data_IF_137756551686
#
_entry.id   IF_137756551686
#
_cell.length_a   1.000
_cell.length_b   1.000
_cell.length_c   1.000
_cell.angle_alpha   90.00
_cell.angle_beta   90.00
_cell.angle_gamma   90.00
#
_symmetry.space_group_name_H-M   'P 1'
#
loop_
_entity.id
_entity.type
_entity.pdbx_description
1 polymer ?
#
# COMPACT_ATOMS: atom_id res chain seq x y z
N UNK A 1 18.49 -8.04 -40.25
CA UNK A 1 18.97 -7.20 -39.16
C UNK A 1 18.90 -8.44 -38.20
N UNK A 2 20.13 -8.99 -38.03
CA UNK A 2 20.87 -10.24 -37.20
C UNK A 2 20.04 -9.57 -35.53
N UNK A 3 19.77 -9.69 -34.64
CA UNK A 3 19.86 -9.99 -33.74
C UNK A 3 20.23 -10.40 -32.98
N UNK A 4 21.29 -9.85 -32.29
CA UNK A 4 22.53 -10.21 -31.34
C UNK A 4 22.03 -11.05 -30.07
N UNK A 5 22.52 -12.02 -30.00
CA UNK A 5 21.76 -13.28 -28.77
C UNK A 5 21.91 -12.26 -27.45
N UNK A 6 22.29 -11.11 -26.82
CA UNK A 6 22.27 -10.58 -26.30
C UNK A 6 21.35 -9.51 -25.95
N UNK A 7 20.73 -9.02 -27.47
CA UNK A 7 19.72 -8.16 -27.69
C UNK A 7 18.52 -9.33 -27.04
N UNK A 8 18.55 -10.29 -27.84
CA UNK A 8 17.08 -10.95 -27.67
C UNK A 8 16.93 -11.17 -26.12
N UNK A 9 18.02 -11.50 -24.91
CA UNK A 9 18.09 -11.74 -23.79
C UNK A 9 18.07 -10.53 -23.29
N UNK A 10 18.11 -9.43 -23.11
CA UNK A 10 17.74 -8.10 -22.85
C UNK A 10 16.06 -8.00 -23.25
N UNK A 11 15.37 -8.21 -24.13
CA UNK A 11 14.01 -8.16 -24.61
C UNK A 11 13.57 -9.15 -23.78
N UNK A 12 13.93 -10.58 -23.29
CA UNK A 12 13.45 -11.53 -22.58
C UNK A 12 13.53 -11.02 -20.67
N UNK A 13 14.36 -10.36 -20.48
CA UNK A 13 14.45 -9.97 -19.37
C UNK A 13 13.39 -8.82 -19.28
N UNK A 14 13.10 -7.81 -20.18
CA UNK A 14 11.78 -7.22 -20.07
C UNK A 14 10.73 -7.60 -19.96
N UNK A 15 10.43 -9.03 -20.85
CA UNK A 15 9.04 -9.68 -20.52
C UNK A 15 9.04 -10.23 -19.38
N UNK A 16 9.91 -10.89 -18.81
CA UNK A 16 9.94 -11.84 -17.42
C UNK A 16 9.71 -10.16 -16.50
N UNK A 17 10.32 -9.70 -16.40
CA UNK A 17 10.09 -8.02 -15.54
C UNK A 17 8.44 -7.81 -15.63
N UNK A 18 8.03 -7.38 -16.41
CA UNK A 18 6.65 -7.44 -16.96
C UNK A 18 5.84 -8.21 -16.25
N UNK A 19 6.22 -9.24 -16.63
CA UNK A 19 4.95 -10.61 -16.17
C UNK A 19 4.93 -10.89 -14.48
N UNK A 20 6.26 -10.93 -14.08
CA UNK A 20 6.40 -10.33 -12.39
C UNK A 20 5.54 -9.83 -12.01
N UNK A 21 5.70 -8.09 -12.45
CA UNK A 21 4.65 -6.79 -12.07
C UNK A 21 3.23 -7.35 -12.51
N UNK A 22 3.12 -7.94 -13.26
CA UNK A 22 1.36 -8.18 -13.47
C UNK A 22 0.66 -9.08 -12.94
N UNK A 23 1.71 -10.57 -12.17
CA UNK A 23 1.30 -11.12 -11.66
C UNK A 23 0.94 -10.80 -9.93
N UNK A 24 1.92 -9.51 -9.13
CA UNK A 24 1.67 -9.09 -8.51
C UNK A 24 0.00 -8.21 -8.41
N UNK A 25 0.38 -7.09 -9.65
CA UNK A 25 -0.76 -6.15 -10.05
C UNK A 25 -2.43 -6.92 -10.13
N UNK A 26 -1.81 -8.44 -10.64
CA UNK A 26 -3.46 -8.83 -10.61
C UNK A 26 -4.22 -8.96 -9.05
N UNK A 27 -3.57 -9.66 -8.29
CA UNK A 27 -3.38 -9.43 -6.82
C UNK A 27 -3.86 -8.17 -6.14
N UNK A 28 -3.40 -7.25 -6.37
CA UNK A 28 -3.61 -5.79 -5.99
C UNK A 28 -4.90 -5.07 -6.72
N UNK A 29 -5.15 -5.80 -8.29
CA UNK A 29 -6.00 -5.35 -8.71
C UNK A 29 -7.59 -5.98 -8.40
N UNK A 30 -7.67 -7.47 -8.08
CA UNK A 30 -8.63 -8.32 -7.09
C UNK A 30 -8.98 -7.70 -5.84
N UNK A 31 -7.63 -7.09 -5.50
CA UNK A 31 -8.62 -6.25 -4.10
C UNK A 31 -8.57 -5.15 -3.99
N UNK A 32 -8.74 -4.44 -5.18
CA UNK A 32 -9.24 -3.41 -5.08
C UNK A 32 -8.90 -2.28 -4.52
N UNK A 33 -7.33 -2.08 -4.62
CA UNK A 33 -5.77 -1.24 -4.17
C UNK A 33 -5.85 -0.16 -5.71
N UNK A 34 -5.27 0.69 -5.32
CA UNK A 34 -5.10 1.74 -6.33
C UNK A 34 -4.06 1.19 -7.55
N UNK A 35 -3.10 0.90 -6.80
CA UNK A 35 -2.02 0.24 -7.92
C UNK A 35 -2.11 -0.64 -8.43
N UNK A 36 -3.05 -1.50 -10.17
CA UNK A 36 -3.05 -2.37 -10.13
C UNK A 36 -2.61 -2.81 -10.97
N UNK A 37 -2.76 -4.31 -12.18
CA UNK A 37 -1.81 -4.88 -13.16
C UNK A 37 -0.98 -4.02 -14.14
N UNK A 38 -1.57 -3.02 -14.34
CA UNK A 38 -1.00 -1.86 -15.25
C UNK A 38 0.22 -1.41 -14.76
N UNK A 39 0.25 -0.95 -13.31
CA UNK A 39 0.70 0.08 -13.00
C UNK A 39 2.02 -0.57 -12.02
N UNK A 40 2.44 -1.87 -11.89
CA UNK A 40 2.54 -2.94 -11.82
C UNK A 40 3.87 -3.40 -12.73
N UNK A 41 3.36 -3.86 -13.67
CA UNK A 41 3.63 -3.93 -15.00
C UNK A 41 4.28 -3.16 -15.55
N UNK A 42 3.89 -2.32 -16.02
CA UNK A 42 5.20 -0.82 -16.45
C UNK A 42 6.14 -0.52 -15.08
N UNK A 43 6.04 -0.67 -13.61
CA UNK A 43 6.90 -0.35 -12.95
C UNK A 43 7.86 -1.37 -13.27
N UNK A 44 7.46 -2.71 -13.14
CA UNK A 44 8.95 -3.75 -13.38
C UNK A 44 9.45 -4.04 -14.71
N UNK A 45 8.56 -3.85 -15.60
CA UNK A 45 9.29 -3.00 -16.94
C UNK A 45 10.69 -1.92 -17.26
N UNK A 46 9.86 -1.15 -16.60
CA UNK A 46 10.38 0.48 -16.36
C UNK A 46 12.23 0.26 -15.74
N UNK A 47 11.95 -0.45 -14.51
CA UNK A 47 12.70 -1.12 -13.26
C UNK A 47 13.70 -1.67 -14.04
N UNK A 48 13.63 -3.14 -15.10
CA UNK A 48 14.56 -3.72 -15.69
C UNK A 48 15.30 -3.28 -16.63
N UNK A 49 14.11 -2.33 -17.38
CA UNK A 49 15.20 -1.33 -18.52
C UNK A 49 16.23 -0.44 -18.18
N UNK A 50 15.97 0.48 -16.84
CA UNK A 50 17.03 1.25 -16.30
C UNK A 50 18.24 0.71 -15.78
N UNK A 51 17.69 -1.06 -15.23
CA UNK A 51 19.10 -1.48 -15.08
C UNK A 51 19.87 -2.18 -16.27
N UNK A 52 19.04 -2.76 -17.05
CA UNK A 52 19.78 -3.20 -17.92
C UNK A 52 20.73 -2.07 -18.71
N UNK A 53 20.24 -0.83 -18.78
CA UNK A 53 21.10 0.45 -19.34
C UNK A 53 22.01 0.74 -18.29
N UNK A 54 22.11 0.43 -16.73
CA UNK A 54 22.72 0.84 -16.16
C UNK A 54 23.98 0.37 -16.05
N UNK A 55 23.86 -1.16 -16.65
CA UNK A 55 24.64 -2.64 -16.50
C UNK A 55 25.53 -2.54 -17.92
N UNK A 56 25.10 -2.61 -18.55
CA UNK A 56 25.09 -2.75 -20.01
C UNK A 56 25.40 -1.92 -21.17
N UNK A 57 24.31 -0.95 -20.76
CA UNK A 57 24.45 1.10 -21.42
C UNK A 57 25.67 1.20 -22.08
N UNK A 58 27.02 1.50 -20.60
CA UNK A 58 28.20 2.18 -20.87
C UNK A 58 29.34 1.06 -21.07
N UNK A 59 28.85 -0.07 -21.81
CA UNK A 59 30.02 -0.96 -21.65
C UNK A 59 31.41 -0.69 -22.06
N UNK A 60 31.24 -0.12 -23.74
CA UNK A 60 32.32 0.78 -24.35
C UNK A 60 33.27 1.75 -23.21
N UNK A 61 32.76 2.42 -22.03
CA UNK A 61 33.30 3.17 -21.48
C UNK A 61 33.77 2.80 -20.16
N UNK A 62 34.21 1.66 -20.14
CA UNK A 62 34.51 0.78 -18.75
C UNK A 62 35.83 0.70 -18.65
N UNK A 63 36.64 1.09 -19.51
CA UNK A 63 38.18 0.99 -19.44
C UNK A 63 38.93 2.09 -20.68
N UNK A 64 39.26 2.94 -19.93
CA UNK A 64 40.20 4.08 -20.82
C UNK A 64 41.47 4.06 -20.80
N UNK A 65 42.62 4.20 -21.41
CA UNK A 65 44.01 3.84 -21.93
C UNK A 65 44.83 3.85 -20.49
N UNK A 66 44.08 4.31 -19.54
CA UNK A 66 44.85 4.82 -17.96
C UNK A 66 44.36 3.96 -17.08
N UNK A 67 43.41 2.70 -17.20
CA UNK A 67 42.71 1.42 -16.30
C UNK A 67 41.92 2.18 -15.40
N UNK A 68 41.11 3.36 -15.68
CA UNK A 68 40.30 4.31 -14.79
C UNK A 68 38.96 3.53 -15.32
N UNK A 69 38.15 3.17 -14.27
CA UNK A 69 36.86 2.62 -14.49
C UNK A 69 35.54 3.87 -14.48
N UNK A 70 35.61 4.28 -16.41
CA UNK A 70 35.00 5.41 -16.54
C UNK A 70 33.47 5.55 -16.15
N UNK A 71 32.70 4.50 -15.70
CA UNK A 71 31.40 4.30 -15.95
C UNK A 71 30.82 3.50 -14.65
N UNK A 72 30.02 3.83 -13.71
CA UNK A 72 29.71 3.23 -12.56
C UNK A 72 28.41 2.69 -12.65
N UNK A 73 28.17 1.75 -13.18
CA UNK A 73 27.31 0.30 -13.54
C UNK A 73 25.92 0.51 -12.59
N UNK A 74 26.00 0.77 -11.41
CA UNK A 74 25.37 0.95 -10.08
C UNK A 74 24.24 2.00 -10.22
N UNK A 75 24.95 3.37 -11.00
CA UNK A 75 24.36 4.45 -10.38
C UNK A 75 23.32 4.91 -11.22
N UNK A 76 22.59 4.19 -12.02
CA UNK A 76 21.42 4.36 -12.72
C UNK A 76 20.30 3.69 -12.14
N UNK A 77 20.56 2.62 -12.15
CA UNK A 77 20.02 1.80 -10.43
C UNK A 77 19.78 2.08 -9.24
N UNK A 78 20.66 2.74 -8.79
CA UNK A 78 20.35 3.38 -7.63
C UNK A 78 19.41 4.65 -7.79
N UNK A 79 19.23 5.01 -8.78
CA UNK A 79 18.00 6.40 -8.84
C UNK A 79 16.69 5.69 -9.13
N UNK A 80 16.93 4.43 -9.63
CA UNK A 80 15.57 3.85 -9.61
C UNK A 80 14.67 3.49 -8.04
N UNK A 81 15.83 2.79 -7.64
CA UNK A 81 15.58 3.12 -5.85
C UNK A 81 15.17 4.38 -5.38
N UNK A 82 15.80 5.14 -5.16
CA UNK A 82 15.26 6.67 -5.18
C UNK A 82 13.81 7.18 -5.88
N UNK A 83 13.61 6.62 -7.28
CA UNK A 83 12.74 8.05 -7.84
C UNK A 83 11.58 7.20 -7.48
N UNK A 84 11.27 5.50 -7.57
CA UNK A 84 10.22 5.13 -7.29
C UNK A 84 9.75 5.11 -5.30
N UNK A 85 10.62 5.96 -5.04
CA UNK A 85 9.94 6.74 -3.58
C UNK A 85 9.41 7.58 -3.74
N UNK A 86 9.48 8.65 -4.67
CA UNK A 86 8.23 9.39 -5.35
C UNK A 86 6.83 9.40 -5.87
N UNK A 87 6.99 7.93 -6.63
CA UNK A 87 5.65 7.54 -7.15
C UNK A 87 5.00 7.00 -5.48
N UNK A 88 5.49 5.68 -4.78
CA UNK A 88 4.92 5.53 -3.43
C UNK A 88 4.39 6.47 -2.53
N UNK A 89 5.07 7.49 -2.20
CA UNK A 89 4.67 8.95 -1.78
C UNK A 89 3.43 9.69 -2.08
N UNK A 90 3.78 9.56 -3.52
CA UNK A 90 2.47 10.14 -4.45
C UNK A 90 0.95 9.10 -4.00
N UNK A 91 0.96 7.54 -3.84
CA UNK A 91 -0.36 6.91 -3.38
C UNK A 91 -0.62 6.96 -2.00
N UNK A 92 0.41 7.90 -1.12
CA UNK A 92 0.13 7.34 0.23
C UNK A 92 -1.22 9.27 0.26
N UNK A 93 -2.69 8.77 1.20
CA UNK A 93 -3.23 9.68 1.51
C UNK A 93 -3.51 9.89 2.66
N UNK A 94 -3.55 11.40 3.37
CA UNK A 94 -3.59 11.44 4.59
C UNK A 94 -5.13 12.44 4.75
N UNK A 95 -6.29 11.98 5.14
CA UNK A 95 -7.57 12.17 4.94
C UNK A 95 -8.11 11.78 6.58
N UNK A 96 -8.06 13.13 7.12
CA UNK A 96 -8.37 13.67 8.82
C UNK A 96 -7.40 12.71 9.40
N UNK A 97 -8.16 11.40 10.55
CA UNK A 97 -7.29 10.86 11.28
C UNK A 97 -7.17 9.43 10.38
N UNK A 98 -7.12 8.94 9.15
CA UNK A 98 -6.76 7.86 8.70
C UNK A 98 -5.70 8.06 7.49
N UNK A 99 -5.05 7.02 7.07
CA UNK A 99 -3.80 7.31 6.44
C UNK A 99 -3.62 5.52 5.38
N UNK A 100 -3.96 6.00 4.03
CA UNK A 100 -4.46 4.87 3.04
C UNK A 100 -3.25 5.14 2.00
N UNK A 101 -3.02 3.70 1.51
CA UNK A 101 -1.70 3.48 0.26
C UNK A 101 -0.27 3.60 0.81
N UNK A 102 -0.36 3.33 2.55
CA UNK A 102 0.85 2.57 2.26
C UNK A 102 1.38 1.01 2.00
N UNK A 103 0.47 0.30 1.91
CA UNK A 103 0.51 -1.43 1.56
C UNK A 103 0.72 -1.24 -0.14
N UNK A 104 0.71 0.03 -0.75
CA UNK A 104 0.24 0.14 -2.16
C UNK A 104 1.74 0.88 -2.54
N UNK A 105 2.00 1.90 -1.65
CA UNK A 105 3.52 2.35 -2.06
C UNK A 105 4.58 1.43 -1.22
N UNK A 106 4.66 0.21 -0.83
CA UNK A 106 5.26 -0.82 -0.50
C UNK A 106 5.76 -1.87 -1.55
N UNK A 107 3.95 -1.90 -2.49
CA UNK A 107 4.23 -2.80 -2.95
C UNK A 107 4.83 -2.25 -4.55
N UNK A 108 4.48 -1.28 -4.52
CA UNK A 108 5.23 -0.60 -5.89
C UNK A 108 6.94 -0.85 -5.96
N UNK A 109 7.21 -0.18 -4.64
CA UNK A 109 8.66 -0.08 -4.42
C UNK A 109 9.55 -1.60 -4.28
N UNK A 110 8.98 -2.85 -4.19
CA UNK A 110 9.14 -4.32 -4.24
C UNK A 110 9.12 -4.14 -5.24
N UNK A 111 8.07 -4.20 -6.04
CA UNK A 111 7.95 -4.52 -7.43
C UNK A 111 9.16 -3.40 -8.61
N UNK A 112 9.23 -2.44 -8.34
CA UNK A 112 10.54 -1.96 -8.60
C UNK A 112 11.74 -2.74 -8.51
N UNK A 113 12.28 -3.26 -6.96
CA UNK A 113 12.85 -4.27 -6.98
C UNK A 113 13.08 -5.48 -7.64
N UNK A 114 11.95 -6.09 -7.98
CA UNK A 114 11.75 -7.45 -8.59
C UNK A 114 12.48 -7.05 -9.75
N UNK A 115 12.00 -5.75 -10.76
CA UNK A 115 12.45 -5.58 -11.94
C UNK A 115 13.87 -5.33 -11.83
N UNK A 116 14.74 -4.50 -11.35
CA UNK A 116 16.22 -4.58 -10.95
C UNK A 116 16.51 -5.26 -10.97
N UNK A 117 16.00 -6.70 -9.70
CA UNK A 117 16.67 -7.94 -9.85
C UNK A 117 16.55 -8.93 -11.13
N UNK A 118 15.68 -8.81 -11.97
CA UNK A 118 15.72 -9.91 -13.28
C UNK A 118 16.39 -8.66 -14.26
N UNK A 119 16.46 -7.64 -14.80
CA UNK A 119 17.24 -6.89 -15.42
C UNK A 119 18.73 -6.60 -15.32
N UNK A 120 18.85 -7.16 -13.75
CA UNK A 120 20.40 -7.39 -13.92
C UNK A 120 20.76 -9.15 -14.14
N UNK A 121 19.73 -9.83 -14.39
CA UNK A 121 20.07 -10.91 -15.17
C UNK A 121 19.63 -12.25 -13.96
N UNK A 122 19.34 -11.69 -12.76
CA UNK A 122 19.23 -12.16 -11.30
C UNK A 122 17.77 -13.40 -11.25
N UNK A 123 17.49 -14.23 -12.09
CA UNK A 123 16.02 -14.16 -12.61
C UNK A 123 15.61 -15.16 -10.86
N UNK A 124 16.50 -15.76 -10.86
CA UNK A 124 15.80 -16.55 -9.42
C UNK A 124 15.47 -15.72 -8.03
N UNK A 125 16.04 -14.81 -8.20
CA UNK A 125 16.19 -13.99 -7.00
C UNK A 125 14.42 -13.31 -7.34
N UNK A 126 14.79 -12.63 -8.02
CA UNK A 126 13.78 -11.55 -9.12
C UNK A 126 12.35 -12.47 -8.85
N UNK A 127 12.09 -13.92 -9.20
CA UNK A 127 10.85 -14.80 -9.33
C UNK A 127 10.68 -14.76 -7.87
N UNK A 128 11.73 -15.25 -6.99
CA UNK A 128 11.52 -15.89 -5.89
C UNK A 128 10.83 -14.74 -4.94
N UNK A 129 11.51 -13.82 -5.07
CA UNK A 129 11.00 -12.20 -4.34
C UNK A 129 9.35 -11.98 -4.79
N UNK A 130 8.82 -12.25 -6.42
CA UNK A 130 7.62 -11.97 -6.81
C UNK A 130 6.81 -13.00 -6.27
N UNK A 131 7.24 -14.65 -5.87
CA UNK A 131 6.59 -15.30 -5.32
C UNK A 131 6.38 -15.34 -3.55
N UNK A 132 7.36 -14.51 -3.03
CA UNK A 132 7.16 -14.20 -1.67
C UNK A 132 6.23 -13.07 -1.37
N UNK A 133 6.21 -12.09 -2.06
CA UNK A 133 5.46 -10.75 -2.09
C UNK A 133 3.79 -11.30 -1.92
N UNK A 134 3.51 -12.19 -3.08
CA UNK A 134 1.94 -12.88 -3.65
C UNK A 134 1.67 -13.56 -2.36
N UNK A 135 2.74 -14.34 -1.47
CA UNK A 135 2.03 -15.10 -0.41
C UNK A 135 2.29 -14.44 0.94
N UNK A 136 3.24 -13.55 0.88
CA UNK A 136 2.67 -12.60 2.00
C UNK A 136 1.51 -11.56 2.01
N UNK A 137 1.51 -11.16 0.34
CA UNK A 137 0.10 -10.64 -0.10
C UNK A 137 -1.14 -11.15 0.79
N UNK A 138 -1.32 -12.62 0.03
CA UNK A 138 -2.30 -13.65 0.41
C UNK A 138 -2.67 -13.93 1.91
N UNK A 139 -1.37 -14.38 2.63
CA UNK A 139 -1.47 -14.59 3.85
C UNK A 139 -1.47 -13.77 5.01
N UNK A 140 -0.65 -12.49 4.79
CA UNK A 140 -1.88 -11.22 5.62
C UNK A 140 -2.61 -10.91 5.48
N UNK A 141 -3.28 -10.88 4.39
CA UNK A 141 -4.49 -10.74 4.25
C UNK A 141 -5.75 -11.76 4.78
N UNK A 142 -5.52 -12.87 4.95
CA UNK A 142 -6.28 -13.44 5.55
C UNK A 142 -6.22 -13.15 7.08
N UNK A 143 -7.62 -13.30 7.43
CA UNK A 143 -8.29 -12.56 8.63
C UNK A 143 -7.58 -13.95 10.09
N UNK A 144 -5.89 -13.96 9.70
CA UNK A 144 -5.71 -14.72 11.50
C UNK A 144 -6.19 -14.50 12.23
N UNK A 145 -7.15 -14.95 13.03
CA UNK A 145 -8.14 -15.11 14.82
C UNK A 145 -6.68 -14.54 15.49
N UNK A 146 -5.36 -14.64 15.22
CA UNK A 146 -4.51 -14.31 16.43
C UNK A 146 -3.83 -12.80 16.20
N UNK A 147 -4.03 -12.00 14.94
CA UNK A 147 -3.30 -10.61 14.04
C UNK A 147 -4.51 -10.08 14.18
N UNK A 148 -5.85 -10.39 15.05
CA UNK A 148 -6.82 -9.12 14.61
C UNK A 148 -6.72 -8.40 15.53
N UNK A 149 -6.04 -7.11 15.46
CA UNK A 149 -6.64 -6.02 15.84
C UNK A 149 -8.03 -5.56 15.70
N UNK A 150 -8.39 -5.80 17.27
CA UNK A 150 -10.12 -5.01 17.06
C UNK A 150 -10.06 -4.00 16.03
N UNK A 151 -11.10 -3.71 15.37
CA UNK A 151 -10.85 -3.14 14.13
C UNK A 151 -11.80 -1.38 14.75
N UNK A 152 -10.66 -0.73 14.73
CA UNK A 152 -11.75 0.31 15.32
C UNK A 152 -13.29 1.14 14.57
N UNK A 153 -14.01 1.38 15.00
CA UNK A 153 -15.09 1.81 14.39
C UNK A 153 -15.79 3.00 14.52
N UNK A 154 -16.28 4.36 13.72
CA UNK A 154 -16.71 5.31 13.43
C UNK A 154 -18.15 5.25 13.86
N UNK A 155 -18.70 5.60 15.24
CA UNK A 155 -20.26 5.89 15.39
C UNK A 155 -20.26 7.30 15.08
N UNK A 156 -21.29 7.46 14.25
CA UNK A 156 -21.80 9.18 13.64
C UNK A 156 -22.97 8.97 14.39
N UNK A 157 -23.01 10.36 15.44
CA UNK A 157 -24.54 10.40 15.74
C UNK A 157 -24.96 12.55 15.12
N UNK A 158 -25.65 12.49 14.68
CA UNK A 158 -26.27 13.23 14.33
C UNK A 158 -27.19 14.35 14.66
N UNK A 159 -27.79 15.42 14.75
CA UNK A 159 -28.71 16.07 15.49
C UNK A 159 -28.71 16.37 16.85
N UNK A 160 -27.85 16.64 17.67
CA UNK A 160 -27.40 16.79 18.83
C UNK A 160 -27.57 17.59 19.40
N UNK A 161 -28.67 18.01 20.48
CA UNK A 161 -29.28 19.31 20.77
C UNK A 161 -28.88 19.69 22.43
N UNK A 162 -28.02 18.40 23.35
CA UNK A 162 -27.60 18.33 24.63
C UNK A 162 -26.31 18.94 24.43
N UNK A 163 -25.89 20.21 25.45
CA UNK A 163 -24.53 20.11 25.78
C UNK A 163 -23.51 19.40 26.37
N UNK A 164 -24.21 18.24 27.40
CA UNK A 164 -23.37 17.11 27.95
C UNK A 164 -23.54 15.82 27.47
N UNK A 165 -23.84 15.99 26.28
CA UNK A 165 -24.12 14.49 25.67
C UNK A 165 -22.67 14.16 24.94
N UNK A 166 -21.32 14.35 25.19
CA UNK A 166 -20.61 13.83 24.68
C UNK A 166 -20.02 13.14 26.19
N UNK A 167 -20.29 13.50 27.40
CA UNK A 167 -19.94 13.14 28.76
C UNK A 167 -21.12 12.13 28.67
N UNK A 168 -21.89 12.34 28.30
CA UNK A 168 -23.13 10.74 28.53
C UNK A 168 -22.65 9.96 27.86
N UNK A 169 -22.50 9.96 26.21
CA UNK A 169 -22.01 8.79 25.54
C UNK A 169 -20.62 8.08 26.04
N UNK A 170 -19.72 8.66 26.67
CA UNK A 170 -18.65 8.07 27.02
C UNK A 170 -18.97 7.50 27.69
N UNK A 171 -19.77 7.83 28.77
CA UNK A 171 -19.83 6.72 30.08
C UNK A 171 -20.52 5.79 29.63
N UNK A 172 -21.94 5.98 28.91
CA UNK A 172 -22.20 4.67 28.15
C UNK A 172 -21.57 3.86 27.50
N UNK A 173 -20.25 3.95 27.00
CA UNK A 173 -20.17 3.30 25.90
C UNK A 173 -19.14 2.38 27.00
N UNK A 174 -18.29 3.84 27.84
CA UNK A 174 -17.33 2.59 28.58
C UNK A 174 -18.02 1.72 29.73
N UNK A 175 -19.02 2.50 29.99
CA UNK A 175 -20.10 1.64 31.16
C UNK A 175 -20.50 -0.13 30.46
N UNK A 176 -20.48 -0.16 29.22
CA UNK A 176 -20.73 -1.37 28.68
C UNK A 176 -19.21 -2.42 27.83
N UNK A 177 -18.19 -1.61 28.28
CA UNK A 177 -17.34 -2.43 27.67
C UNK A 177 -16.62 -2.01 26.42
N UNK A 178 -17.09 -0.93 25.75
CA UNK A 178 -16.77 0.34 24.54
C UNK A 178 -15.62 1.16 25.11
N UNK A 179 -14.67 0.36 24.59
CA UNK A 179 -13.49 1.55 24.70
C UNK A 179 -13.78 2.90 23.24
N UNK A 180 -13.41 3.89 23.86
CA UNK A 180 -13.97 5.56 23.00
C UNK A 180 -12.32 6.04 22.94
N UNK A 181 -11.38 5.86 21.90
CA UNK A 181 -10.45 6.47 21.81
C UNK A 181 -10.26 7.78 21.47
N UNK A 182 -11.31 8.11 20.29
CA UNK A 182 -11.57 9.79 19.99
C UNK A 182 -12.91 10.26 19.92
N UNK A 183 -12.90 11.38 20.33
CA UNK A 183 -14.36 12.36 20.00
C UNK A 183 -13.88 13.90 19.14
N UNK A 184 -14.72 13.51 17.91
CA UNK A 184 -14.52 15.02 17.33
C UNK A 184 -16.40 15.57 17.05
N UNK A 185 -16.35 16.73 17.49
CA UNK A 185 -17.80 17.53 17.37
C UNK A 185 -17.74 18.86 15.96
N UNK A 186 -18.70 18.41 15.23
CA UNK A 186 -19.02 19.11 14.38
C UNK A 186 -20.30 19.87 14.28
N UNK A 187 -20.35 21.61 14.14
CA UNK A 187 -21.57 22.00 14.45
C UNK A 187 -22.49 22.26 12.90
N UNK A 188 -23.76 21.37 12.72
CA UNK A 188 -24.46 21.31 11.57
C UNK A 188 -25.09 22.38 12.30
N UNK A 189 -25.97 22.94 10.51
CA UNK A 189 -27.50 23.72 10.67
C UNK A 189 -28.61 23.17 11.83
N UNK A 190 -28.73 22.28 11.99
CA UNK A 190 -30.08 21.48 12.70
C UNK A 190 -29.50 20.82 14.18
N UNK A 191 -28.18 21.21 14.50
CA UNK A 191 -27.70 20.75 16.10
C UNK A 191 -26.07 20.17 15.40
N UNK A 192 -25.80 19.21 16.55
CA UNK A 192 -24.13 19.39 16.77
C UNK A 192 -24.12 18.12 16.23
N UNK A 193 -22.74 17.31 15.15
CA UNK A 193 -23.06 16.05 14.95
C UNK A 193 -21.45 15.15 15.93
N UNK A 194 -21.44 14.43 16.30
CA UNK A 194 -20.58 14.00 17.40
C UNK A 194 -20.22 12.54 16.25
N UNK A 195 -19.21 12.54 16.70
CA UNK A 195 -18.22 11.19 15.75
C UNK A 195 -17.11 10.66 16.69
N UNK A 196 -17.49 9.10 17.17
CA UNK A 196 -16.85 8.76 18.10
C UNK A 196 -16.01 7.93 17.32
N UNK A 197 -14.85 7.31 17.86
CA UNK A 197 -14.11 6.35 17.51
C UNK A 197 -14.52 5.37 18.46
N UNK A 198 -14.92 4.10 18.63
CA UNK A 198 -14.83 3.25 19.33
C UNK A 198 -14.24 2.41 19.11
N UNK A 199 -13.58 1.13 20.01
CA UNK A 199 -13.35 -0.34 19.91
C UNK A 199 -14.85 -1.26 20.42
N UNK A 200 -15.30 -2.11 19.91
CA UNK A 200 -16.57 -2.53 20.04
C UNK A 200 -15.84 -3.89 20.72
N UNK A 201 -16.34 -4.46 22.09
CA UNK A 201 -15.43 -5.78 22.33
C UNK A 201 -16.51 -6.99 21.70
N UNK A 202 -15.90 -7.93 21.72
CA UNK A 202 -16.62 -9.03 20.85
C UNK A 202 -17.82 -9.93 21.41
N UNK A 203 -18.70 -9.87 22.57
CA UNK A 203 -19.52 -9.67 23.66
C UNK A 203 -20.52 -8.32 23.02
N UNK A 204 -20.32 -7.55 22.03
CA UNK A 204 -21.66 -6.84 21.44
C UNK A 204 -21.36 -6.36 19.94
N UNK A 205 -22.60 -6.03 19.31
CA UNK A 205 -23.44 -6.10 18.02
C UNK A 205 -23.00 -4.76 18.12
N UNK A 206 -23.07 -4.36 16.84
CA UNK A 206 -23.64 -3.09 15.80
C UNK A 206 -24.82 -2.32 16.37
N UNK A 207 -25.80 -3.64 15.84
CA UNK A 207 -27.32 -2.82 16.77
C UNK A 207 -27.52 -3.07 17.93
N UNK A 208 -26.89 -3.64 18.79
CA UNK A 208 -26.56 -3.28 20.31
C UNK A 208 -26.26 -1.89 20.78
N UNK A 209 -25.37 -1.25 20.07
CA UNK A 209 -24.78 0.07 20.38
C UNK A 209 -25.44 1.09 19.82
N UNK A 210 -25.99 0.81 18.57
CA UNK A 210 -27.36 1.56 17.32
C UNK A 210 -28.22 1.64 18.65
N UNK A 211 -28.97 0.73 19.36
CA UNK A 211 -30.51 0.16 19.91
C UNK A 211 -29.77 1.07 21.32
N UNK A 212 -28.84 1.64 22.15
CA UNK A 212 -28.56 2.46 23.09
C UNK A 212 -28.41 4.24 22.62
N UNK A 213 -28.34 4.43 21.52
CA UNK A 213 -28.29 5.79 21.10
C UNK A 213 -29.55 6.60 20.57
N UNK A 214 -30.17 7.42 21.74
CA UNK A 214 -31.38 7.92 21.93
C UNK A 214 -31.29 8.88 20.56
N UNK A 215 -30.61 9.07 19.43
CA UNK A 215 -30.24 9.92 18.37
C UNK A 215 -30.03 9.01 17.39
N UNK A 216 -30.41 9.72 15.90
CA UNK A 216 -29.47 9.01 14.11
C UNK A 216 -28.31 8.80 14.43
N UNK A 217 -28.33 7.65 14.38
CA UNK A 217 -26.51 7.27 14.60
C UNK A 217 -26.71 6.10 13.36
N UNK A 218 -25.50 6.10 12.84
CA UNK A 218 -24.76 5.25 12.02
C UNK A 218 -22.89 4.83 12.46
N UNK A 219 -22.75 3.24 12.40
CA UNK A 219 -21.31 2.86 12.29
C UNK A 219 -20.63 2.51 10.85
N UNK A 220 -19.68 2.65 11.12
CA UNK A 220 -18.76 2.72 10.01
C UNK A 220 -17.15 2.36 10.12
N UNK A 221 -17.20 1.00 9.17
CA UNK A 221 -15.83 0.84 9.64
C UNK A 221 -14.57 1.82 9.37
N UNK A 222 -13.67 2.01 10.06
CA UNK A 222 -12.68 3.24 9.95
C UNK A 222 -11.41 3.32 9.00
N UNK A 223 -12.02 2.58 8.16
CA UNK A 223 -11.58 2.14 6.69
C UNK A 223 -11.90 2.17 5.40
N UNK A 224 -12.37 3.94 5.63
CA UNK A 224 -13.21 3.99 4.53
C UNK A 224 -12.67 5.80 4.25
#
# INVERSE_FOLDING_TARGET
MNFDLHEIMYILRLFVAGLCGMIIGLERKNRSKEAGTRTHFIVACASALMMIVSKYGFADQTINEFGVRGADGARIAAQVVSGVGFLGAGMIFVHKNTITGLTTAAGIWATAGVGLAIGAGMYTVGISATLLLLLAQIVLHMDFKWVRAQKNKVLLVENVDEEKYQTFMVNLLQGKGVAVHDVSVEKSEEGKNYTFVIEIPKTLDEEDIISMVPYTCSIYPTDR
#
